data_IF_910269308889
#
_entry.id   IF_910269308889
#
_cell.length_a   1.000
_cell.length_b   1.000
_cell.length_c   1.000
_cell.angle_alpha   90.00
_cell.angle_beta   90.00
_cell.angle_gamma   90.00
#
_symmetry.space_group_name_H-M   'P 1'
#
loop_
_entity.id
_entity.type
_entity.pdbx_description
1 polymer ?
#
# COMPACT_ATOMS: atom_id res chain seq x y z
N UNK A 1 22.49 -18.16 -11.05
CA UNK A 1 21.84 -16.75 -10.96
C UNK A 1 22.76 -15.77 -9.99
N UNK A 2 22.80 -16.13 -8.76
CA UNK A 2 23.55 -15.39 -8.12
C UNK A 2 25.26 -15.41 -8.25
N UNK A 3 25.88 -16.52 -8.60
CA UNK A 3 27.25 -16.34 -9.51
C UNK A 3 27.36 -15.77 -10.81
N UNK A 4 26.13 -15.46 -11.40
CA UNK A 4 26.35 -14.52 -12.81
C UNK A 4 26.42 -13.62 -12.41
N UNK A 5 25.62 -12.91 -11.22
CA UNK A 5 25.52 -11.62 -10.46
C UNK A 5 26.80 -10.96 -10.31
N UNK A 6 27.26 -12.36 -9.66
CA UNK A 6 28.71 -11.75 -8.77
C UNK A 6 29.90 -11.74 -10.01
N UNK A 7 30.08 -12.47 -11.09
CA UNK A 7 30.69 -12.36 -12.72
C UNK A 7 30.67 -10.94 -13.21
N UNK A 8 29.46 -10.58 -13.46
CA UNK A 8 28.82 -9.70 -13.96
C UNK A 8 28.73 -7.98 -13.57
N UNK A 9 28.98 -8.06 -12.13
CA UNK A 9 28.59 -6.64 -11.70
C UNK A 9 27.87 -6.37 -11.32
N UNK A 10 26.43 -7.30 -11.68
CA UNK A 10 24.96 -6.61 -10.96
C UNK A 10 24.47 -7.03 -9.59
N UNK A 11 23.76 -6.11 -8.81
CA UNK A 11 23.05 -6.66 -8.11
C UNK A 11 21.98 -7.86 -8.16
N UNK A 12 21.82 -8.74 -7.77
CA UNK A 12 20.94 -9.92 -8.61
C UNK A 12 19.29 -9.62 -8.36
N UNK A 13 18.89 -8.37 -7.59
CA UNK A 13 17.72 -7.65 -7.96
C UNK A 13 17.17 -7.10 -8.67
N UNK A 14 18.43 -6.00 -9.52
CA UNK A 14 18.47 -5.18 -10.95
C UNK A 14 18.38 -6.13 -11.93
N UNK A 15 18.57 -7.49 -12.20
CA UNK A 15 18.03 -8.64 -12.81
C UNK A 15 16.91 -9.06 -12.95
N UNK A 16 16.66 -9.38 -11.92
CA UNK A 16 15.36 -9.66 -11.18
C UNK A 16 14.55 -8.95 -11.81
N UNK A 17 14.61 -7.22 -11.69
CA UNK A 17 13.64 -6.26 -12.11
C UNK A 17 13.38 -6.23 -13.63
N UNK A 18 15.13 -6.43 -14.04
CA UNK A 18 14.73 -6.56 -15.55
C UNK A 18 13.61 -7.44 -15.97
N UNK A 19 13.49 -8.46 -15.63
CA UNK A 19 12.93 -9.43 -16.02
C UNK A 19 11.42 -9.62 -15.78
N UNK A 20 10.66 -9.36 -14.33
CA UNK A 20 9.94 -9.27 -13.21
C UNK A 20 9.62 -8.07 -13.01
N UNK A 21 9.49 -6.69 -13.53
CA UNK A 21 8.72 -6.01 -12.79
C UNK A 21 8.00 -5.67 -12.05
N UNK A 22 7.14 -6.57 -12.18
CA UNK A 22 5.80 -6.72 -11.69
C UNK A 22 5.75 -7.48 -10.51
N UNK A 23 6.74 -7.74 -9.50
CA UNK A 23 6.96 -8.32 -8.37
C UNK A 23 7.29 -6.83 -7.56
N UNK A 24 7.39 -5.73 -7.93
CA UNK A 24 7.43 -4.64 -7.13
C UNK A 24 6.48 -3.71 -7.90
N UNK A 25 5.53 -3.76 -8.29
CA UNK A 25 4.22 -2.93 -8.42
C UNK A 25 3.12 -3.69 -9.11
N UNK A 26 1.82 -3.10 -9.54
CA UNK A 26 1.29 -3.48 -10.11
C UNK A 26 1.10 -1.96 -11.25
N UNK A 27 1.61 -0.83 -11.15
CA UNK A 27 2.06 0.07 -12.83
C UNK A 27 3.66 0.21 -12.66
N UNK A 28 4.23 0.24 -13.64
CA UNK A 28 5.50 0.57 -13.72
C UNK A 28 6.16 1.39 -13.54
N UNK A 29 5.49 2.33 -13.17
CA UNK A 29 5.69 3.81 -11.51
C UNK A 29 6.02 3.56 -10.41
N UNK A 30 4.77 2.52 -9.56
CA UNK A 30 5.30 1.71 -8.45
C UNK A 30 6.39 0.61 -8.32
N UNK A 31 6.54 -0.02 -9.51
CA UNK A 31 7.62 -0.97 -9.56
C UNK A 31 9.28 -0.01 -9.83
N UNK A 32 8.85 1.23 -10.12
CA UNK A 32 10.14 1.93 -10.56
C UNK A 32 10.50 2.63 -8.93
N UNK A 33 9.58 2.98 -8.50
CA UNK A 33 9.48 3.50 -7.15
C UNK A 33 10.00 2.62 -6.27
N UNK A 34 9.64 1.20 -6.04
CA UNK A 34 9.98 0.19 -5.15
C UNK A 34 11.39 -0.50 -5.63
N UNK A 35 11.84 -0.39 -6.77
CA UNK A 35 13.20 -0.88 -6.73
C UNK A 35 14.16 0.83 -6.68
N UNK A 36 14.01 1.79 -6.62
CA UNK A 36 14.54 3.33 -6.34
C UNK A 36 15.06 3.08 -5.27
N UNK A 37 13.88 2.90 -4.64
CA UNK A 37 14.26 3.11 -2.87
C UNK A 37 14.85 1.52 -2.36
N UNK A 38 14.68 0.78 -2.94
CA UNK A 38 15.59 -0.81 -2.56
C UNK A 38 17.03 0.00 -2.72
N UNK A 39 17.51 0.04 -4.10
CA UNK A 39 19.04 0.72 -3.92
C UNK A 39 19.82 2.04 -3.12
N UNK A 40 18.75 2.83 -3.13
CA UNK A 40 19.01 3.73 -1.74
C UNK A 40 18.64 3.14 -0.63
N UNK A 41 18.10 2.38 -0.03
CA UNK A 41 17.92 1.64 1.42
C UNK A 41 19.60 0.75 1.29
N UNK A 42 20.08 -0.13 0.13
CA UNK A 42 20.95 -0.93 0.42
C UNK A 42 22.67 -0.22 -0.24
N UNK A 43 22.55 0.82 -0.09
CA UNK A 43 24.02 1.78 -0.69
C UNK A 43 24.40 2.32 0.95
N UNK A 44 23.99 3.00 1.88
CA UNK A 44 24.22 3.89 3.36
C UNK A 44 25.09 2.70 4.13
N UNK A 45 25.63 3.27 4.94
CA UNK A 45 26.44 2.32 6.31
C UNK A 45 25.13 1.64 6.86
N UNK A 46 25.58 0.73 7.48
CA UNK A 46 24.48 0.34 8.59
C UNK A 46 24.07 1.09 9.95
N UNK A 47 24.74 2.08 10.58
CA UNK A 47 24.16 2.84 11.20
C UNK A 47 23.30 4.35 10.11
N UNK A 48 22.84 4.55 9.16
CA UNK A 48 22.28 5.17 8.37
C UNK A 48 20.99 4.19 8.44
N UNK A 49 21.22 2.89 7.72
CA UNK A 49 20.01 2.04 7.54
C UNK A 49 18.96 1.77 8.92
N UNK A 50 19.73 1.43 9.92
CA UNK A 50 19.32 1.59 11.47
C UNK A 50 18.34 2.63 11.82
N UNK A 51 18.45 3.55 11.79
CA UNK A 51 18.08 5.07 12.04
C UNK A 51 17.12 5.24 10.87
N UNK A 52 16.99 5.10 9.49
CA UNK A 52 16.08 4.62 8.14
C UNK A 52 15.02 3.86 8.76
N UNK A 53 15.43 2.90 9.05
CA UNK A 53 14.68 1.37 9.30
C UNK A 53 13.57 1.78 10.90
N UNK A 54 14.21 2.91 11.67
CA UNK A 54 13.13 2.76 13.09
C UNK A 54 12.60 3.92 12.50
N UNK A 55 13.11 5.08 11.06
CA UNK A 55 11.71 5.91 10.94
C UNK A 55 10.15 5.71 10.51
N UNK A 56 10.68 5.03 9.14
CA UNK A 56 9.91 3.91 8.60
C UNK A 56 9.11 3.67 9.33
N UNK A 57 9.45 2.35 10.41
CA UNK A 57 8.02 2.05 11.26
C UNK A 57 7.61 2.59 12.02
N UNK A 58 8.50 3.80 12.24
CA UNK A 58 7.07 4.98 13.11
C UNK A 58 6.31 5.79 12.23
N UNK A 59 6.72 5.82 10.88
CA UNK A 59 5.28 6.13 9.47
C UNK A 59 4.33 4.83 9.55
N UNK A 60 4.67 4.02 9.49
CA UNK A 60 3.55 2.66 8.72
C UNK A 60 3.07 2.41 10.35
N UNK A 61 3.65 2.68 11.12
CA UNK A 61 2.72 2.95 12.59
C UNK A 61 2.04 3.56 13.11
N UNK A 62 1.38 4.82 12.63
CA UNK A 62 1.08 5.86 12.54
C UNK A 62 0.09 5.75 11.31
N UNK A 63 0.06 5.09 10.18
CA UNK A 63 -0.47 5.16 8.68
C UNK A 63 -2.10 4.10 9.63
N UNK A 64 -1.45 2.87 10.08
CA UNK A 64 -2.92 2.13 11.12
C UNK A 64 -3.76 2.64 11.50
N UNK A 65 -3.55 3.22 12.71
CA UNK A 65 -4.90 3.91 13.26
C UNK A 65 -5.39 4.86 12.51
N UNK A 66 -4.76 5.76 11.84
CA UNK A 66 -5.15 6.49 10.84
C UNK A 66 -6.40 5.99 9.87
N UNK A 67 -5.62 4.84 9.38
CA UNK A 67 -6.66 3.73 8.19
C UNK A 67 -7.74 2.99 8.90
N UNK A 68 -7.90 2.60 10.51
CA UNK A 68 -8.89 2.14 11.10
C UNK A 68 -9.67 3.76 11.31
N UNK A 69 -8.93 4.37 11.49
CA UNK A 69 -9.98 5.22 12.03
C UNK A 69 -10.63 6.02 10.43
N UNK A 70 -10.40 6.35 9.74
CA UNK A 70 -11.25 6.42 8.77
C UNK A 70 -12.14 5.47 8.33
N UNK A 71 -12.27 4.27 7.66
CA UNK A 71 -12.64 2.82 7.80
C UNK A 71 -13.50 3.13 8.73
N UNK A 72 -13.98 3.06 9.81
CA UNK A 72 -14.70 3.35 11.09
C UNK A 72 -15.99 4.41 10.97
N UNK A 73 -15.11 5.17 10.33
CA UNK A 73 -15.86 6.94 10.16
C UNK A 73 -16.65 6.63 9.03
N UNK A 74 -16.07 6.11 7.82
CA UNK A 74 -16.90 5.89 6.90
C UNK A 74 -17.91 4.54 6.78
N UNK A 75 -17.87 3.62 7.56
CA UNK A 75 -18.52 2.99 7.96
C UNK A 75 -19.42 3.14 8.83
N UNK A 76 -19.39 4.33 9.50
CA UNK A 76 -20.73 4.81 10.12
C UNK A 76 -21.58 5.86 9.56
N UNK A 77 -20.69 6.55 8.68
CA UNK A 77 -21.62 7.26 7.79
C UNK A 77 -22.19 6.59 6.56
N UNK A 78 -22.00 5.45 6.58
CA UNK A 78 -22.73 4.69 5.67
C UNK A 78 -23.98 3.91 6.23
N UNK A 79 -23.53 3.22 7.31
CA UNK A 79 -24.66 2.72 8.20
C UNK A 79 -25.73 3.98 8.12
N UNK A 80 -25.64 5.21 8.64
CA UNK A 80 -26.30 6.42 8.71
C UNK A 80 -27.21 7.26 7.41
N UNK A 81 -26.64 6.93 6.28
CA UNK A 81 -27.36 7.06 5.37
C UNK A 81 -28.01 5.71 4.79
N UNK A 82 -28.00 4.80 4.77
CA UNK A 82 -28.97 3.28 4.82
C UNK A 82 -29.54 3.56 6.10
N UNK A 83 -29.50 3.98 7.24
CA UNK A 83 -30.71 4.39 7.68
C UNK A 83 -31.78 5.33 7.69
N UNK A 84 -31.24 6.21 6.75
CA UNK A 84 -31.81 7.56 6.06
C UNK A 84 -32.60 7.39 4.84
N UNK A 85 -32.83 6.08 4.23
CA UNK A 85 -33.45 5.39 3.17
C UNK A 85 -35.11 4.80 3.81
N UNK A 86 -35.66 6.25 3.76
CA UNK A 86 -37.09 6.17 3.81
C UNK A 86 -37.71 5.16 3.30
N UNK A 87 -38.53 4.21 3.34
CA UNK A 87 -39.60 3.38 3.11
C UNK A 87 -40.66 3.89 2.06
N UNK A 88 -40.61 3.47 0.76
CA UNK A 88 -41.69 4.00 0.01
C UNK A 88 -43.17 4.13 1.02
N UNK A 89 -43.61 4.89 1.16
CA UNK A 89 -45.11 5.00 1.91
C UNK A 89 -45.78 3.76 1.40
N UNK A 90 -46.85 3.47 1.51
CA UNK A 90 -47.89 1.95 1.00
C UNK A 90 -48.57 3.04 1.07
N UNK A 91 -49.14 3.67 -0.37
CA UNK A 91 -50.27 4.36 -0.87
C UNK A 91 -50.67 3.28 -2.03
N UNK A 92 -51.53 2.03 -0.75
CA UNK A 92 -52.35 0.96 -0.78
C UNK A 92 -53.44 0.93 0.12
N UNK A 93 -54.54 0.60 -0.19
CA UNK A 93 -56.22 0.73 -0.03
C UNK A 93 -57.14 1.60 1.47
N UNK A 94 -57.36 2.84 0.15
CA UNK A 94 -58.99 3.07 0.61
C UNK A 94 -59.96 3.35 -0.58
N UNK A 95 -60.68 2.25 -0.93
CA UNK A 95 -61.57 2.16 -1.55
C UNK A 95 -62.71 0.86 -1.66
N UNK A 96 -63.34 1.00 -0.36
CA UNK A 96 -64.84 -0.12 -0.08
C UNK A 96 -66.11 0.69 0.02
#
# INVERSE_FOLDING_TARGET
MIHLCEILGFMPMEMLFSAAPHLWGRTPEEARDSMELTELVVAPPHGTKRDLLALVKKMVALERPQTERRRKHEGARRRRLAGLRIEPQNYGLILQ
#
